data_IF_589555365856
#
_entry.id   IF_589555365856
#
_cell.length_a   1.000
_cell.length_b   1.000
_cell.length_c   1.000
_cell.angle_alpha   90.00
_cell.angle_beta   90.00
_cell.angle_gamma   90.00
#
_symmetry.space_group_name_H-M   'P 1'
#
loop_
_entity.id
_entity.type
_entity.pdbx_description
1 polymer ?
#
# COMPACT_ATOMS: atom_id res chain seq x y z
N UNK A 1 5.96 7.52 22.24
CA UNK A 1 4.67 6.06 22.67
C UNK A 1 4.21 6.57 21.52
N UNK A 2 3.89 5.43 20.72
CA UNK A 2 3.15 5.06 19.45
C UNK A 2 1.11 5.27 20.17
N UNK A 3 0.90 6.33 19.39
CA UNK A 3 -0.74 6.40 19.42
C UNK A 3 -1.41 5.36 19.19
N UNK A 4 -1.59 4.32 20.24
CA UNK A 4 -2.43 3.08 20.07
C UNK A 4 -4.00 3.29 20.02
N UNK A 5 -4.46 4.50 20.26
CA UNK A 5 -6.05 4.75 20.50
C UNK A 5 -6.12 6.27 19.86
N UNK A 6 -7.06 6.94 19.40
CA UNK A 6 -7.47 7.88 18.82
C UNK A 6 -8.21 8.39 19.17
N UNK A 7 -8.73 9.69 19.74
CA UNK A 7 -9.61 9.88 20.97
C UNK A 7 -10.65 11.47 19.98
N UNK A 8 -10.54 10.88 18.47
CA UNK A 8 -11.60 11.92 17.39
C UNK A 8 -12.50 11.54 17.93
N UNK A 9 -13.30 12.81 18.21
CA UNK A 9 -15.18 11.78 18.36
C UNK A 9 -15.61 12.00 16.97
N UNK A 10 -15.73 10.63 16.75
CA UNK A 10 -16.64 10.17 15.54
C UNK A 10 -18.14 10.97 15.46
N UNK A 11 -18.98 11.07 14.14
CA UNK A 11 -20.10 11.33 13.92
C UNK A 11 -21.17 9.83 14.98
N UNK A 12 -22.06 10.61 15.58
CA UNK A 12 -22.81 9.78 16.09
C UNK A 12 -23.48 8.66 14.62
N UNK A 13 -23.34 7.53 15.54
CA UNK A 13 -23.80 5.87 14.37
C UNK A 13 -22.22 6.03 13.62
N UNK A 14 -21.33 6.67 13.14
CA UNK A 14 -20.28 5.98 12.37
C UNK A 14 -19.43 4.57 12.52
N UNK A 15 -19.03 4.24 11.33
CA UNK A 15 -18.89 2.75 11.26
C UNK A 15 -17.30 2.79 10.43
N UNK A 16 -16.48 2.45 10.79
CA UNK A 16 -15.54 2.54 10.06
C UNK A 16 -15.56 1.21 8.25
N UNK A 17 -16.47 1.01 8.17
CA UNK A 17 -16.58 -0.35 6.72
C UNK A 17 -15.61 0.09 5.83
N UNK A 18 -15.65 0.85 5.15
CA UNK A 18 -14.73 1.20 4.06
C UNK A 18 -12.72 1.01 4.83
N UNK A 19 -12.45 1.05 6.11
CA UNK A 19 -11.57 1.22 6.66
C UNK A 19 -11.15 -0.33 7.05
N UNK A 20 -12.40 -0.93 7.41
CA UNK A 20 -12.42 -2.61 7.50
C UNK A 20 -12.44 -3.11 6.48
N UNK A 21 -12.64 -2.90 5.36
CA UNK A 21 -12.78 -3.34 4.14
C UNK A 21 -11.64 -3.35 3.45
N UNK A 22 -10.95 -2.58 3.11
CA UNK A 22 -9.56 -2.19 2.86
C UNK A 22 -8.65 -3.17 3.99
N UNK A 23 -8.76 -3.16 5.12
CA UNK A 23 -7.64 -3.98 6.01
C UNK A 23 -7.97 -5.87 5.72
N UNK A 24 -9.51 -5.86 5.31
CA UNK A 24 -9.36 -7.45 5.21
C UNK A 24 -9.16 -7.42 3.33
N UNK A 25 -9.59 -6.84 2.88
CA UNK A 25 -8.69 -7.24 1.10
C UNK A 25 -7.19 -6.98 1.66
N UNK A 26 -6.80 -6.72 2.06
CA UNK A 26 -5.20 -6.32 2.49
C UNK A 26 -4.49 -7.87 3.40
N UNK A 27 -5.41 -8.39 4.29
CA UNK A 27 -5.07 -9.76 5.06
C UNK A 27 -5.49 -10.87 4.10
N UNK A 28 -6.65 -10.65 3.35
CA UNK A 28 -7.15 -12.15 2.20
C UNK A 28 -5.73 -11.85 0.85
N UNK A 29 -5.25 -10.73 -0.05
CA UNK A 29 -4.18 -10.61 -0.53
C UNK A 29 -2.83 -11.88 0.11
N UNK A 30 -2.89 -11.30 1.67
CA UNK A 30 -1.49 -12.03 2.82
C UNK A 30 -1.97 -13.48 1.99
N UNK A 31 -2.90 -13.84 2.65
CA UNK A 31 -3.74 -14.72 2.59
C UNK A 31 -3.11 -16.05 1.57
N UNK A 32 -3.43 -15.26 0.11
CA UNK A 32 -2.75 -15.80 -1.13
C UNK A 32 -1.54 -15.70 -1.00
N UNK A 33 -1.09 -14.91 -0.63
CA UNK A 33 0.72 -14.66 -1.20
C UNK A 33 1.13 -15.63 -0.11
N UNK A 34 0.72 -16.37 1.11
CA UNK A 34 1.44 -16.82 1.60
C UNK A 34 1.09 -18.43 1.21
N UNK A 35 -0.18 -18.84 0.84
CA UNK A 35 -0.51 -19.74 -0.05
C UNK A 35 0.18 -20.08 -1.31
N UNK A 36 0.80 -19.27 -2.00
CA UNK A 36 1.36 -19.64 -2.88
C UNK A 36 2.97 -19.89 -3.03
N UNK A 37 3.62 -18.98 -1.70
CA UNK A 37 4.54 -19.33 -1.44
C UNK A 37 5.03 -19.77 -0.10
N UNK A 38 4.39 -20.51 0.27
CA UNK A 38 4.24 -21.21 1.62
C UNK A 38 5.12 -20.86 2.81
N UNK A 39 5.51 -19.32 2.74
CA UNK A 39 6.14 -18.81 3.38
C UNK A 39 4.89 -17.32 4.11
N UNK A 40 5.29 -17.18 5.63
CA UNK A 40 4.38 -16.31 6.16
C UNK A 40 5.03 -15.09 6.97
N UNK A 41 6.59 -15.19 7.81
CA UNK A 41 7.11 -13.88 8.18
C UNK A 41 8.16 -13.17 6.90
N UNK A 42 8.57 -14.07 5.94
CA UNK A 42 8.95 -13.31 4.82
C UNK A 42 9.39 -13.71 4.06
N UNK A 43 9.15 -13.66 2.84
CA UNK A 43 9.00 -13.65 1.44
C UNK A 43 10.51 -13.56 0.73
N UNK A 44 11.02 -14.59 0.73
CA UNK A 44 12.70 -14.82 0.26
C UNK A 44 12.37 -15.41 -0.80
N UNK A 45 11.55 -16.77 -0.93
CA UNK A 45 12.33 -17.48 -1.77
C UNK A 45 11.55 -17.27 -3.46
N UNK A 46 11.78 -18.66 -4.66
CA UNK A 46 11.43 -18.04 -5.71
C UNK A 46 10.12 -18.15 -6.09
N UNK A 47 9.10 -18.67 -5.77
CA UNK A 47 7.46 -18.22 -5.68
C UNK A 47 7.20 -16.67 -5.30
N UNK A 48 8.02 -16.47 -4.02
CA UNK A 48 7.74 -14.49 -4.00
C UNK A 48 8.24 -14.07 -4.67
N UNK A 49 9.56 -13.68 -5.28
CA UNK A 49 10.64 -13.31 -6.19
C UNK A 49 9.56 -13.04 -7.73
N UNK A 50 8.98 -14.52 -8.10
CA UNK A 50 8.23 -14.33 -9.39
C UNK A 50 6.57 -13.56 -9.30
N UNK A 51 5.97 -13.95 -7.93
CA UNK A 51 4.35 -13.04 -8.02
C UNK A 51 4.85 -11.39 -7.72
N UNK A 52 6.31 -11.33 -7.02
CA UNK A 52 6.60 -9.68 -6.68
C UNK A 52 6.64 -8.64 -8.22
N UNK A 53 7.23 -9.78 -8.99
CA UNK A 53 7.57 -9.36 -10.58
C UNK A 53 6.43 -9.44 -10.82
N UNK A 54 5.85 -9.92 -11.06
CA UNK A 54 4.33 -10.32 -12.37
C UNK A 54 3.26 -8.66 -11.34
N UNK A 55 3.09 -8.75 -10.23
CA UNK A 55 1.82 -8.04 -9.43
C UNK A 55 2.76 -6.75 -9.02
N UNK A 56 3.84 -6.38 -8.27
CA UNK A 56 4.69 -5.60 -7.70
C UNK A 56 5.22 -4.50 -8.19
N UNK A 57 5.27 -3.49 -8.35
CA UNK A 57 5.68 -2.23 -9.33
C UNK A 57 6.91 -2.21 -9.26
N UNK A 58 7.49 -2.74 -10.88
CA UNK A 58 9.03 -2.85 -11.46
C UNK A 58 9.25 -2.04 -12.80
N UNK A 59 9.95 -0.97 -11.78
CA UNK A 59 10.19 0.51 -12.48
C UNK A 59 10.49 0.30 -14.37
N UNK A 60 10.85 -0.77 -14.30
CA UNK A 60 11.83 -1.18 -15.92
C UNK A 60 10.77 -1.67 -16.33
N UNK A 61 10.07 -2.65 -16.16
CA UNK A 61 8.89 -2.62 -16.91
C UNK A 61 7.55 -1.74 -16.88
N UNK A 62 7.03 -1.00 -16.07
CA UNK A 62 6.25 0.23 -16.19
C UNK A 62 6.50 1.36 -17.25
N UNK A 63 8.20 1.53 -17.18
CA UNK A 63 8.64 2.85 -17.85
C UNK A 63 9.28 2.01 -19.21
N UNK A 64 8.71 0.74 -19.72
CA UNK A 64 9.59 -0.28 -21.26
C UNK A 64 10.72 0.16 -21.11
N UNK A 65 11.78 0.69 -20.39
CA UNK A 65 13.12 -0.26 -20.38
C UNK A 65 13.68 -1.40 -20.45
N UNK A 66 12.97 -1.91 -19.78
CA UNK A 66 13.16 -3.42 -20.13
C UNK A 66 11.66 -4.20 -20.32
N UNK A 67 12.29 -5.54 -20.60
CA UNK A 67 11.09 -6.55 -21.19
C UNK A 67 10.82 -7.75 -20.72
N UNK A 68 11.97 -7.77 -19.61
CA UNK A 68 12.40 -8.77 -18.92
C UNK A 68 13.36 -8.58 -17.50
N UNK A 69 13.14 -9.70 -16.52
CA UNK A 69 13.98 -9.83 -15.86
C UNK A 69 14.87 -10.77 -15.80
N UNK A 70 16.44 -11.04 -14.98
CA UNK A 70 17.16 -11.96 -15.68
C UNK A 70 17.20 -11.74 -13.83
N UNK A 71 17.04 -13.12 -13.17
CA UNK A 71 17.40 -13.44 -11.88
C UNK A 71 18.41 -14.66 -11.45
N UNK A 72 19.21 -14.84 -12.89
CA UNK A 72 20.36 -15.54 -12.61
C UNK A 72 19.92 -17.09 -12.76
N UNK A 73 18.74 -17.87 -12.16
CA UNK A 73 18.23 -18.75 -12.36
C UNK A 73 17.35 -18.86 -13.54
N UNK A 74 16.38 -17.59 -13.91
CA UNK A 74 15.60 -17.69 -14.87
C UNK A 74 15.33 -16.39 -15.00
N UNK A 75 14.77 -15.79 -16.77
CA UNK A 75 14.71 -14.87 -17.15
C UNK A 75 12.67 -14.79 -17.28
N UNK A 76 12.59 -13.63 -16.47
CA UNK A 76 10.59 -13.67 -16.25
C UNK A 76 10.50 -12.05 -17.05
N UNK A 77 9.75 -12.52 -18.34
CA UNK A 77 9.20 -11.32 -19.13
C UNK A 77 8.20 -10.33 -18.13
N UNK A 78 8.57 -9.36 -18.59
CA UNK A 78 7.33 -8.27 -17.77
C UNK A 78 6.24 -8.85 -18.03
N UNK A 79 4.87 -8.49 -17.27
CA UNK A 79 3.65 -8.65 -17.16
C UNK A 79 2.94 -7.74 -18.20
N UNK A 80 1.98 -8.43 -18.88
CA UNK A 80 1.32 -7.49 -20.21
C UNK A 80 0.72 -6.27 -20.10
N UNK A 81 0.49 -6.19 -19.10
CA UNK A 81 -0.05 -4.35 -18.63
C UNK A 81 0.67 -3.87 -17.80
N UNK A 82 2.26 -3.56 -17.25
CA UNK A 82 2.83 -3.42 -16.13
C UNK A 82 2.10 -2.39 -15.52
N UNK A 83 1.69 -1.26 -15.95
CA UNK A 83 1.21 -0.54 -14.99
C UNK A 83 0.06 -0.55 -14.19
N UNK A 84 -0.76 -1.64 -14.18
CA UNK A 84 -1.38 -2.32 -13.68
C UNK A 84 -0.69 -2.40 -12.54
N UNK A 85 -0.02 -2.58 -12.23
CA UNK A 85 0.94 -3.58 -11.22
C UNK A 85 1.15 -1.64 -10.06
N UNK A 86 0.88 -0.88 -10.68
CA UNK A 86 1.06 0.12 -10.03
C UNK A 86 0.19 0.54 -8.94
N UNK A 87 -1.39 -0.72 -9.05
CA UNK A 87 -2.70 -0.30 -8.18
C UNK A 87 -2.34 -1.64 -7.30
N UNK A 88 -1.46 -3.01 -8.36
CA UNK A 88 -1.89 -4.21 -7.40
C UNK A 88 -0.70 -3.98 -6.13
N UNK A 89 0.15 -3.34 -6.55
CA UNK A 89 1.63 -3.67 -5.75
C UNK A 89 0.72 -2.93 -4.14
N UNK A 90 0.02 -1.99 -4.47
CA UNK A 90 -0.72 -1.14 -3.28
C UNK A 90 -1.21 -2.23 -2.27
N UNK A 91 -1.47 -4.17 -2.69
CA UNK A 91 -2.00 -4.40 -1.85
C UNK A 91 -1.25 -5.61 -1.36
N UNK A 92 -0.35 -5.83 -1.85
CA UNK A 92 0.79 -6.97 -1.60
C UNK A 92 1.55 -6.32 -0.65
N UNK A 93 2.08 -7.59 -0.04
CA UNK A 93 2.98 -7.61 1.21
C UNK A 93 4.28 -8.49 1.33
N UNK A 94 5.23 -7.80 1.62
CA UNK A 94 6.51 -8.37 1.67
C UNK A 94 6.64 -9.38 3.16
N UNK A 95 5.88 -9.99 4.02
CA UNK A 95 5.64 -10.73 5.10
C UNK A 95 4.67 -10.01 6.19
N UNK A 96 4.78 -10.58 7.36
CA UNK A 96 3.71 -10.57 7.99
C UNK A 96 4.07 -9.59 9.16
N UNK A 97 5.11 -8.93 9.13
CA UNK A 97 5.59 -7.72 10.04
C UNK A 97 5.19 -6.46 9.53
N UNK A 98 5.62 -6.80 7.94
CA UNK A 98 4.98 -5.48 6.86
C UNK A 98 3.55 -5.43 6.82
N UNK A 99 2.92 -6.28 6.34
CA UNK A 99 1.05 -6.43 7.01
C UNK A 99 0.99 -5.42 8.41
N UNK A 100 1.32 -6.17 8.75
CA UNK A 100 0.84 -6.00 10.39
C UNK A 100 0.94 -4.69 10.38
N UNK A 101 2.29 -3.74 10.52
CA UNK A 101 2.79 -2.43 10.58
C UNK A 101 1.71 -1.51 9.71
N UNK A 102 1.25 -1.88 8.23
CA UNK A 102 0.65 -1.17 7.63
C UNK A 102 -0.91 -1.36 7.89
N UNK A 103 -1.23 -2.09 8.66
CA UNK A 103 -2.97 -2.82 9.05
C UNK A 103 -2.70 -2.00 10.49
N UNK A 104 -1.49 -1.83 11.21
CA UNK A 104 -2.25 -0.74 12.48
C UNK A 104 -2.56 0.65 12.10
N UNK A 105 -1.52 1.27 11.46
CA UNK A 105 -1.30 2.38 11.04
C UNK A 105 -2.82 2.66 10.45
N UNK A 106 -2.95 1.77 9.06
CA UNK A 106 -4.67 2.00 8.98
C UNK A 106 -5.98 1.84 9.38
N UNK A 107 -5.80 1.16 10.65
CA UNK A 107 -6.31 1.03 11.33
C UNK A 107 -6.61 1.90 12.12
N UNK A 108 -5.24 2.49 13.22
CA UNK A 108 -5.02 4.06 13.49
C UNK A 108 -5.85 5.68 13.06
N UNK A 109 -5.61 5.23 11.72
CA UNK A 109 -5.77 6.48 10.78
C UNK A 109 -6.92 6.81 9.93
N UNK A 110 -7.16 5.61 9.48
CA UNK A 110 -7.94 5.55 8.26
C UNK A 110 -9.80 6.11 8.57
N UNK A 111 -10.00 5.12 9.82
CA UNK A 111 -11.08 5.91 10.28
C UNK A 111 -11.60 6.90 10.70
N UNK A 112 -10.16 8.27 11.19
CA UNK A 112 -10.35 9.60 10.97
C UNK A 112 -10.59 10.19 9.34
N UNK A 113 -10.21 9.50 8.60
CA UNK A 113 -10.02 10.21 7.19
C UNK A 113 -11.53 9.68 6.42
N UNK A 114 -11.63 8.30 7.10
CA UNK A 114 -13.48 7.91 6.92
C UNK A 114 -14.24 8.45 7.06
N UNK A 115 -14.26 9.12 8.46
CA UNK A 115 -15.45 9.75 8.90
C UNK A 115 -15.20 11.55 8.43
N UNK A 116 -14.08 11.41 8.26
CA UNK A 116 -14.07 13.32 7.65
C UNK A 116 -14.81 13.67 6.36
N UNK A 117 -14.33 12.65 5.30
CA UNK A 117 -13.93 13.02 4.03
C UNK A 117 -15.50 11.92 3.20
N UNK A 118 -15.85 11.11 4.04
CA UNK A 118 -17.07 9.77 3.64
C UNK A 118 -16.38 8.78 3.03
N UNK A 119 -17.05 7.68 2.71
CA UNK A 119 -16.37 6.30 1.86
C UNK A 119 -15.31 6.78 0.88
N UNK A 120 -15.92 7.66 -0.43
CA UNK A 120 -16.08 7.99 -2.30
C UNK A 120 -14.38 8.24 -1.84
N UNK A 121 -14.88 9.22 -1.13
CA UNK A 121 -13.73 10.48 -1.33
C UNK A 121 -12.29 9.91 -0.60
N UNK A 122 -12.43 8.88 0.57
CA UNK A 122 -11.39 8.14 1.29
C UNK A 122 -11.10 6.69 0.25
N UNK A 123 -11.41 6.27 -0.16
CA UNK A 123 -11.23 5.64 -1.54
C UNK A 123 -10.70 5.89 -2.10
N UNK A 124 -10.25 7.07 -3.12
CA UNK A 124 -10.04 8.35 -3.90
C UNK A 124 -8.79 8.63 -3.30
N UNK A 125 -8.46 8.99 -1.91
CA UNK A 125 -7.38 9.52 -1.51
C UNK A 125 -6.37 8.13 -1.32
N UNK A 126 -7.02 7.05 -0.81
CA UNK A 126 -6.30 5.76 -0.64
C UNK A 126 -5.55 5.28 -1.98
N UNK A 127 -6.73 5.40 -3.48
CA UNK A 127 -5.75 4.82 -4.42
C UNK A 127 -5.04 5.43 -5.06
N UNK A 128 -5.20 7.38 -5.11
CA UNK A 128 -4.50 8.30 -5.66
C UNK A 128 -2.48 8.06 -4.90
N UNK A 129 -2.53 7.81 -2.96
CA UNK A 129 -1.33 7.84 -2.67
C UNK A 129 -0.97 6.22 -2.69
N UNK A 130 -1.26 5.68 -3.04
CA UNK A 130 -0.59 4.01 -3.69
C UNK A 130 0.05 4.09 -4.74
N UNK A 131 -0.93 4.56 -5.68
CA UNK A 131 -0.48 4.91 -7.50
C UNK A 131 0.89 5.70 -6.92
N UNK A 132 0.40 7.34 -6.49
CA UNK A 132 1.47 8.05 -6.54
C UNK A 132 2.52 7.32 -6.01
N UNK A 133 2.55 7.02 -5.03
CA UNK A 133 4.15 6.11 -4.18
C UNK A 133 4.83 5.52 -5.10
N UNK A 134 3.42 4.66 -5.63
CA UNK A 134 4.56 3.77 -7.10
C UNK A 134 4.74 4.20 -8.16
N UNK A 135 4.78 5.39 -9.09
CA UNK A 135 5.24 6.42 -9.44
C UNK A 135 6.30 6.72 -8.92
N UNK A 136 6.30 7.81 -8.23
CA UNK A 136 7.43 8.05 -7.22
C UNK A 136 8.13 7.32 -7.10
N UNK A 137 8.37 6.11 -6.97
CA UNK A 137 9.15 5.25 -6.97
C UNK A 137 9.66 4.82 -8.42
N UNK A 138 8.80 4.41 -9.40
CA UNK A 138 9.04 4.61 -10.91
C UNK A 138 10.22 5.62 -11.23
N UNK A 139 9.88 7.11 -10.67
CA UNK A 139 10.88 7.83 -11.02
C UNK A 139 12.32 8.01 -10.36
N UNK A 140 12.20 7.50 -9.17
CA UNK A 140 13.84 7.35 -8.60
C UNK A 140 14.79 6.59 -9.04
N UNK A 141 14.03 5.50 -10.15
CA UNK A 141 15.13 4.49 -10.86
C UNK A 141 14.32 3.82 -11.96
N UNK A 142 14.26 4.76 -13.04
CA UNK A 142 13.20 3.97 -13.71
C UNK A 142 13.68 2.75 -14.90
N UNK A 143 14.56 2.38 -14.84
CA UNK A 143 15.25 0.98 -15.18
C UNK A 143 15.31 0.19 -13.99
N UNK A 144 15.24 -0.10 -12.69
CA UNK A 144 14.88 -0.74 -12.28
C UNK A 144 14.28 -2.04 -12.20
N UNK A 145 14.83 -3.26 -11.78
CA UNK A 145 14.65 -4.50 -12.03
C UNK A 145 13.27 -4.97 -10.03
N UNK A 146 13.77 -3.97 -9.26
CA UNK A 146 13.26 -4.28 -7.98
C UNK A 146 11.80 -3.69 -7.80
N UNK A 147 10.93 -4.99 -7.75
CA UNK A 147 9.90 -4.01 -7.69
C UNK A 147 9.23 -3.56 -5.89
N UNK A 148 8.49 -2.94 -6.09
CA UNK A 148 7.66 -1.99 -5.01
C UNK A 148 6.47 -2.74 -4.67
N UNK A 149 6.29 -3.41 -3.28
CA UNK A 149 4.91 -3.73 -2.93
C UNK A 149 4.99 -2.65 -1.25
N UNK A 150 3.35 -2.68 -1.32
CA UNK A 150 3.17 -2.46 0.38
C UNK A 150 1.74 -1.31 0.17
N UNK A 151 1.03 -1.56 1.16
CA UNK A 151 -0.25 -0.03 1.21
C UNK A 151 0.51 0.82 1.96
N UNK A 152 1.82 0.67 2.39
CA UNK A 152 2.67 2.05 2.94
C UNK A 152 2.66 3.15 2.19
N UNK A 153 2.82 3.33 1.08
CA UNK A 153 2.37 4.89 0.48
C UNK A 153 1.00 5.60 0.63
N UNK A 154 0.03 4.89 0.26
CA UNK A 154 -1.72 5.26 0.17
C UNK A 154 -1.87 5.41 1.96
N UNK A 155 -1.33 4.69 2.57
CA UNK A 155 -1.22 4.91 4.39
C UNK A 155 -0.34 6.46 5.10
N UNK A 156 0.83 6.45 4.06
CA UNK A 156 1.53 7.64 4.30
C UNK A 156 1.08 8.82 4.04
N UNK A 157 0.41 8.76 2.83
CA UNK A 157 -0.50 9.76 2.38
C UNK A 157 -1.95 10.16 3.26
N UNK A 158 -2.57 8.65 3.47
CA UNK A 158 -3.62 8.88 4.98
C UNK A 158 -3.31 9.62 6.08
N UNK A 159 -1.90 9.79 6.42
CA UNK A 159 -1.33 9.92 7.97
C UNK A 159 -0.85 11.56 7.56
N UNK A 160 -0.35 11.51 6.41
CA UNK A 160 -0.23 13.27 6.14
C UNK A 160 -1.72 14.08 6.37
N UNK A 161 -2.89 13.23 5.71
CA UNK A 161 -3.80 14.18 5.84
C UNK A 161 -4.26 13.94 7.06
N UNK A 162 -3.92 13.41 8.28
CA UNK A 162 -4.83 13.50 9.29
C UNK A 162 -4.30 14.38 9.87
N UNK A 163 -2.51 14.37 9.91
CA UNK A 163 -2.01 15.55 10.01
C UNK A 163 -2.11 16.89 10.26
N UNK A 164 -2.51 17.14 8.74
CA UNK A 164 -3.02 18.26 8.08
C UNK A 164 -3.73 19.14 9.02
N UNK A 165 -5.23 17.83 9.08
CA UNK A 165 -6.93 18.68 10.05
C UNK A 165 -6.85 18.15 11.22
N UNK A 166 -5.58 17.83 11.99
CA UNK A 166 -5.72 17.46 13.32
C UNK A 166 -4.60 18.59 13.93
N UNK A 167 -3.65 19.63 13.01
CA UNK A 167 -3.18 20.65 13.25
C UNK A 167 -4.04 21.64 13.62
N UNK A 168 -3.65 21.89 15.04
CA UNK A 168 -4.68 23.81 15.25
C UNK A 168 -4.23 24.49 14.19
N UNK A 169 -5.21 25.46 13.65
CA UNK A 169 -5.28 26.35 12.65
C UNK A 169 -4.26 27.77 13.36
N UNK A 170 -3.36 28.65 12.76
CA UNK A 170 -2.72 29.80 13.17
C UNK A 170 -3.75 30.80 13.91
N UNK A 171 -5.09 30.27 13.46
CA UNK A 171 -6.14 31.29 13.54
C UNK A 171 -6.75 30.82 15.45
N UNK A 172 -6.57 29.59 15.82
CA UNK A 172 -6.89 29.15 16.97
C UNK A 172 -5.97 29.63 17.76
N UNK A 173 -4.93 30.16 17.60
CA UNK A 173 -3.74 30.33 18.93
C UNK A 173 -4.02 31.54 19.25
N UNK A 174 -4.94 32.94 18.70
CA UNK A 174 -5.12 34.24 19.08
C UNK A 174 -6.30 34.23 20.13
#
# INVERSE_FOLDING_TARGET
MLPLKDENPHPPGFKPTLTIALIVINVVVFGFEVAMTGQFFEFSNREAMFMFLNWGAVPGCVTGQINAIDTGANVISCPAIPELSLLTSTFMHGGLMHLGGNMLFLWIFGDNIEARFGKIKYLGIYLFWGIGAGLIHVMGDPSSGIPAVGASGAISGILGACLLYTSPSPRDRG
#
